data_IF_233814489754
#
_entry.id   IF_233814489754
#
_cell.length_a   1.000
_cell.length_b   1.000
_cell.length_c   1.000
_cell.angle_alpha   90.00
_cell.angle_beta   90.00
_cell.angle_gamma   90.00
#
_symmetry.space_group_name_H-M   'P 1'
#
loop_
_entity.id
_entity.type
_entity.pdbx_description
1 polymer ?
#
# COMPACT_ATOMS: atom_id res chain seq x y z
N UNK A 1 -31.76 -15.94 0.37
CA UNK A 1 -30.47 -15.06 0.54
C UNK A 1 -29.30 -15.52 -0.26
N UNK A 2 -28.95 -14.50 -1.42
CA UNK A 2 -27.58 -14.98 -2.04
C UNK A 2 -26.49 -14.96 -1.13
N UNK A 3 -26.35 -16.61 -1.51
CA UNK A 3 -24.60 -17.10 -0.83
C UNK A 3 -23.83 -16.16 -1.72
N UNK A 4 -22.85 -15.73 -1.04
CA UNK A 4 -21.57 -15.90 -1.96
C UNK A 4 -20.72 -16.98 -2.41
N UNK A 5 -20.40 -16.80 -4.08
CA UNK A 5 -19.74 -18.19 -4.53
C UNK A 5 -18.61 -18.34 -3.96
N UNK A 6 -18.48 -19.70 -4.48
CA UNK A 6 -17.10 -19.78 -3.80
C UNK A 6 -15.95 -19.13 -4.65
N UNK A 7 -15.94 -18.81 -5.51
CA UNK A 7 -14.52 -17.79 -6.57
C UNK A 7 -14.83 -16.17 -6.11
N UNK A 8 -16.01 -16.21 -5.23
CA UNK A 8 -15.91 -14.97 -4.45
C UNK A 8 -15.08 -14.33 -3.38
N UNK A 9 -15.15 -16.15 -2.96
CA UNK A 9 -14.24 -16.09 -1.61
C UNK A 9 -12.96 -15.92 -1.86
N UNK A 10 -11.93 -15.13 -2.92
CA UNK A 10 -10.74 -14.68 -3.17
C UNK A 10 -10.39 -14.63 -2.18
N UNK A 11 -9.47 -15.53 -1.70
CA UNK A 11 -7.99 -15.88 -0.58
C UNK A 11 -7.75 -14.41 -0.59
N UNK A 12 -7.71 -13.41 -1.46
CA UNK A 12 -7.04 -12.23 -1.79
C UNK A 12 -5.78 -11.59 -1.27
N UNK A 13 -4.71 -13.00 -0.73
CA UNK A 13 -3.72 -12.69 -0.50
C UNK A 13 -2.83 -14.15 -0.49
N UNK A 14 -2.07 -14.16 -1.39
CA UNK A 14 -1.01 -15.10 -1.35
C UNK A 14 0.06 -14.75 -0.09
N UNK A 15 -0.31 -15.39 1.07
CA UNK A 15 0.69 -15.21 1.77
C UNK A 15 1.05 -16.09 1.95
N UNK A 16 2.89 -15.87 1.63
CA UNK A 16 3.91 -16.75 2.62
C UNK A 16 3.62 -17.00 4.04
N UNK A 17 3.59 -18.49 4.88
CA UNK A 17 3.78 -18.56 6.39
C UNK A 17 4.21 -17.89 6.67
N UNK A 18 5.34 -16.83 6.33
CA UNK A 18 5.72 -15.75 7.65
C UNK A 18 5.18 -14.36 7.26
N UNK A 19 4.00 -14.38 6.52
CA UNK A 19 2.98 -13.11 6.14
C UNK A 19 3.64 -12.20 5.43
N UNK A 20 4.55 -12.27 4.34
CA UNK A 20 5.35 -11.70 3.40
C UNK A 20 4.55 -11.40 2.56
N UNK A 21 5.03 -10.30 1.62
CA UNK A 21 3.88 -9.54 0.59
C UNK A 21 4.45 -10.81 -0.59
N UNK A 22 3.43 -11.34 -1.50
CA UNK A 22 4.01 -12.03 -2.49
C UNK A 22 4.72 -11.63 -4.02
N UNK A 23 5.96 -12.21 -3.77
CA UNK A 23 6.83 -12.16 -5.23
C UNK A 23 5.78 -12.24 -6.22
N UNK A 24 5.73 -11.87 -7.19
CA UNK A 24 5.02 -11.53 -8.52
C UNK A 24 6.11 -11.94 -9.53
N UNK A 25 7.33 -11.77 -9.49
CA UNK A 25 8.68 -12.08 -10.53
C UNK A 25 9.98 -11.40 -9.43
N UNK A 26 10.80 -12.16 -9.92
CA UNK A 26 12.03 -12.12 -8.66
C UNK A 26 12.16 -10.77 -8.29
N UNK A 27 12.18 -9.69 -8.91
CA UNK A 27 11.92 -8.14 -8.53
C UNK A 27 11.22 -7.42 -8.23
N UNK A 28 10.09 -7.77 -8.23
CA UNK A 28 8.47 -7.59 -8.48
C UNK A 28 7.56 -8.03 -7.31
N UNK A 29 7.52 -7.62 -6.47
CA UNK A 29 6.81 -7.87 -5.34
C UNK A 29 5.38 -6.98 -5.13
N UNK A 30 3.54 -7.59 -4.42
CA UNK A 30 2.73 -6.52 -4.32
C UNK A 30 1.90 -6.52 -3.24
N UNK A 31 2.16 -5.60 -1.96
CA UNK A 31 1.03 -5.52 -1.09
C UNK A 31 -0.08 -4.71 -1.03
N UNK A 32 -1.01 -5.19 -0.39
CA UNK A 32 -2.37 -4.49 -0.15
C UNK A 32 -2.56 -4.32 1.38
N UNK A 33 -2.01 -2.73 1.87
CA UNK A 33 -1.85 -2.19 3.32
C UNK A 33 -3.70 -1.31 3.18
N UNK A 34 -4.01 -1.75 4.65
CA UNK A 34 -4.82 -1.67 5.07
C UNK A 34 -4.92 -0.50 6.23
N UNK A 35 -5.24 0.72 6.03
CA UNK A 35 -5.08 1.74 7.12
C UNK A 35 -6.39 1.89 7.89
N UNK A 36 -6.42 1.69 9.14
CA UNK A 36 -7.91 1.63 9.89
C UNK A 36 -7.96 2.93 10.23
N UNK A 37 -9.16 3.49 10.55
CA UNK A 37 -9.67 4.75 10.86
C UNK A 37 -8.69 5.22 12.14
N UNK A 38 -8.05 6.86 12.05
CA UNK A 38 -6.81 7.29 12.80
C UNK A 38 -6.03 7.02 12.65
N UNK A 39 -5.69 5.66 11.78
CA UNK A 39 -3.75 4.75 12.00
C UNK A 39 -3.09 5.47 11.00
N UNK A 40 -1.73 5.12 11.02
CA UNK A 40 -0.96 5.30 10.34
C UNK A 40 -0.25 4.38 9.75
N UNK A 41 0.80 4.78 8.52
CA UNK A 41 1.12 3.38 8.00
C UNK A 41 2.73 4.16 7.47
N UNK A 42 4.35 3.75 8.18
CA UNK A 42 5.39 4.46 8.11
C UNK A 42 6.23 3.34 6.83
N UNK A 43 6.82 3.74 5.89
CA UNK A 43 7.85 3.37 5.19
C UNK A 43 9.35 3.74 5.68
N UNK A 44 10.38 3.23 6.03
CA UNK A 44 11.39 3.78 6.09
C UNK A 44 12.12 4.01 4.78
N UNK A 45 13.08 4.97 4.53
CA UNK A 45 13.92 5.09 3.35
C UNK A 45 14.89 3.73 3.00
N UNK A 46 14.70 2.73 2.64
CA UNK A 46 15.38 1.48 1.77
C UNK A 46 16.23 2.38 0.14
N UNK A 47 17.33 1.74 0.30
CA UNK A 47 17.87 2.45 -0.65
C UNK A 47 18.29 1.65 -1.98
N UNK A 48 17.52 0.39 -1.79
CA UNK A 48 17.06 -0.39 -3.04
C UNK A 48 15.78 -0.63 -4.14
N UNK A 49 14.71 -0.19 -3.13
CA UNK A 49 13.41 -0.41 -3.46
C UNK A 49 13.05 0.96 -3.69
N UNK A 50 12.11 0.82 -5.05
CA UNK A 50 11.05 1.64 -5.40
C UNK A 50 10.03 0.93 -5.31
N UNK A 51 8.71 1.62 -4.50
CA UNK A 51 7.64 1.42 -4.15
C UNK A 51 6.57 2.84 -5.34
N UNK A 52 5.60 1.74 -5.62
CA UNK A 52 4.55 2.53 -6.52
C UNK A 52 3.13 2.63 -5.95
N UNK A 53 2.81 3.05 -4.54
CA UNK A 53 1.75 3.50 -3.92
C UNK A 53 -0.12 3.88 -4.52
N UNK A 54 -0.58 3.12 -4.81
CA UNK A 54 -1.75 3.63 -5.34
C UNK A 54 -3.03 3.14 -4.73
N UNK A 55 -3.98 4.65 -4.29
CA UNK A 55 -5.04 4.46 -3.46
C UNK A 55 -6.30 3.61 -4.21
N UNK A 56 -6.84 2.09 -3.54
CA UNK A 56 -8.03 1.82 -4.13
C UNK A 56 -9.34 2.34 -3.59
N UNK A 57 -9.36 2.52 -2.29
CA UNK A 57 -10.34 3.52 -1.70
C UNK A 57 -10.03 4.22 -0.35
N UNK A 58 -10.86 5.13 0.32
CA UNK A 58 -10.47 6.01 1.49
C UNK A 58 -10.11 7.47 0.92
N UNK A 59 -8.99 8.00 1.68
CA UNK A 59 -8.31 9.31 1.36
C UNK A 59 -7.29 8.97 2.43
N UNK A 60 -6.08 9.93 2.19
CA UNK A 60 -4.84 9.39 3.35
C UNK A 60 -4.37 10.76 3.11
N UNK A 61 -4.10 11.54 3.72
CA UNK A 61 -2.88 12.66 4.30
C UNK A 61 -1.02 12.13 3.55
N UNK A 62 -0.83 12.16 2.81
CA UNK A 62 0.71 11.80 2.57
C UNK A 62 1.54 12.59 2.70
N UNK A 63 2.82 12.24 3.44
CA UNK A 63 3.82 13.10 3.71
C UNK A 63 5.45 12.29 3.44
N UNK A 64 5.63 12.89 2.15
CA UNK A 64 7.03 12.23 1.78
C UNK A 64 7.99 13.11 1.94
N UNK A 65 9.84 12.43 2.21
CA UNK A 65 10.27 13.36 2.73
C UNK A 65 11.11 14.85 1.64
N UNK A 66 11.30 15.90 1.53
CA UNK A 66 11.46 17.11 0.96
C UNK A 66 10.33 17.14 0.46
N UNK A 67 8.98 17.02 0.95
CA UNK A 67 7.53 17.51 -0.13
C UNK A 67 6.98 17.79 0.95
N UNK A 68 5.77 18.90 0.33
CA UNK A 68 4.62 18.98 0.99
C UNK A 68 3.71 18.25 1.14
N UNK A 69 2.99 17.99 2.36
CA UNK A 69 2.15 17.26 2.32
C UNK A 69 0.96 17.55 1.68
N UNK A 70 0.54 16.23 1.30
CA UNK A 70 -0.75 16.19 0.20
C UNK A 70 -1.33 15.50 0.47
N UNK A 71 -3.44 15.91 -0.02
CA UNK A 71 -4.11 14.75 0.22
C UNK A 71 -4.25 13.77 -1.39
N UNK A 72 -4.38 12.42 -0.88
CA UNK A 72 -4.88 11.68 -1.74
C UNK A 72 -6.04 11.16 -1.58
N UNK A 73 -7.04 11.11 -2.61
CA UNK A 73 -8.35 10.51 -2.60
C UNK A 73 -8.03 8.80 -3.83
N UNK A 74 -9.27 7.97 -4.15
CA UNK A 74 -9.04 6.81 -4.72
C UNK A 74 -8.53 7.10 -6.08
N UNK A 75 -7.62 6.16 -6.47
CA UNK A 75 -7.03 6.27 -8.19
C UNK A 75 -5.87 7.20 -8.12
N UNK A 76 -5.71 8.05 -7.04
CA UNK A 76 -4.75 8.82 -6.65
C UNK A 76 -3.29 7.98 -6.83
N UNK A 77 -2.11 8.22 -6.80
CA UNK A 77 -1.12 7.00 -7.08
C UNK A 77 0.36 8.47 -6.45
N UNK A 78 1.05 7.82 -5.82
CA UNK A 78 2.49 8.16 -5.04
C UNK A 78 3.63 7.34 -5.62
N UNK A 79 4.83 7.93 -5.83
CA UNK A 79 6.20 7.18 -5.89
C UNK A 79 7.03 7.23 -4.58
N UNK A 80 7.30 6.30 -4.12
CA UNK A 80 8.30 6.68 -3.24
C UNK A 80 9.81 5.62 -4.04
N UNK A 81 10.38 7.33 -4.15
CA UNK A 81 12.15 7.35 -4.73
C UNK A 81 12.60 5.86 -3.44
N UNK A 82 14.03 5.81 -4.09
CA UNK A 82 14.63 4.72 -3.01
C UNK A 82 15.37 5.80 -2.30
N UNK A 83 15.14 5.40 -0.97
CA UNK A 83 15.99 6.36 0.34
C UNK A 83 15.28 7.07 0.70
N UNK A 84 13.90 6.80 0.15
CA UNK A 84 12.61 8.24 0.40
C UNK A 84 11.65 7.36 1.95
N UNK A 85 12.17 8.12 2.95
CA UNK A 85 10.61 7.28 4.23
C UNK A 85 9.26 7.91 3.40
N UNK A 86 8.43 7.64 4.25
CA UNK A 86 6.92 8.15 3.91
C UNK A 86 6.49 7.83 5.47
N UNK A 87 5.34 8.45 5.42
CA UNK A 87 4.41 8.78 5.91
C UNK A 87 2.77 8.45 5.72
N UNK A 88 1.65 7.89 5.94
CA UNK A 88 0.57 8.03 5.18
C UNK A 88 -0.71 8.05 6.75
N UNK A 89 -1.82 8.55 6.41
CA UNK A 89 -2.55 8.58 7.75
C UNK A 89 -3.56 8.91 6.69
N UNK A 90 -4.00 8.25 7.59
CA UNK A 90 -6.17 8.04 7.16
C UNK A 90 -6.89 8.28 8.33
N UNK A 91 -7.55 10.09 7.93
CA UNK A 91 -7.98 10.92 9.25
C UNK A 91 -9.88 10.55 9.03
N UNK A 92 -10.17 9.72 8.36
CA UNK A 92 -11.24 9.43 8.05
C UNK A 92 -11.57 8.28 8.98
N UNK A 93 -13.50 7.37 9.15
CA UNK A 93 -14.25 6.61 9.87
C UNK A 93 -13.99 5.64 9.22
N UNK A 94 -13.59 5.50 8.05
CA UNK A 94 -13.68 4.28 7.00
C UNK A 94 -12.14 3.64 6.42
N UNK A 95 -12.03 2.60 6.74
CA UNK A 95 -10.77 2.26 5.79
C UNK A 95 -10.57 2.80 4.69
N UNK A 96 -8.86 3.08 4.33
CA UNK A 96 -7.74 3.17 3.78
C UNK A 96 -7.12 1.65 3.02
N UNK A 97 -7.49 1.73 1.53
CA UNK A 97 -7.26 0.72 1.14
C UNK A 97 -5.80 0.51 0.28
N UNK A 98 -4.56 0.92 0.32
CA UNK A 98 -3.62 0.71 -0.72
C UNK A 98 -2.84 -0.20 -1.09
N UNK A 99 -2.86 -0.47 -2.72
CA UNK A 99 -2.33 -1.13 -3.17
C UNK A 99 -0.73 -0.77 -3.26
N UNK A 100 0.54 -1.30 -3.13
CA UNK A 100 2.25 -1.15 -3.19
C UNK A 100 2.43 -2.27 -3.74
N UNK A 101 3.01 -1.68 -4.88
CA UNK A 101 4.23 -2.07 -6.21
C UNK A 101 5.22 -2.16 -5.80
N UNK A 102 6.27 -2.99 -4.99
CA UNK A 102 7.53 -2.61 -4.62
C UNK A 102 8.54 -3.51 -5.97
N UNK A 103 9.34 -2.73 -6.46
CA UNK A 103 10.91 -3.19 -6.92
C UNK A 103 11.64 -3.05 -6.82
N UNK A 104 12.53 -4.02 -6.49
CA UNK A 104 13.33 -4.31 -5.82
C UNK A 104 14.79 -4.92 -6.94
N UNK A 105 15.45 -4.05 -7.50
CA UNK A 105 16.33 -4.26 -8.36
C UNK A 105 17.10 -2.67 -8.99
N UNK A 106 18.28 -2.36 -9.21
CA UNK A 106 18.59 -1.33 -9.98
C UNK A 106 20.17 -1.70 -10.33
#
# INVERSE_FOLDING_TARGET
>A
MLEMEDWEVAPGRLRDERGASPTISEDISFNVIVIKPGDSHQWSAEADKVRICSLATGKLKVRLDNTEPFSMGPNGMFKLKPSTACTVENRLYVDAVVHVTTVSQF
#
